data_IF_459694177968
#
_entry.id   IF_459694177968
#
_cell.length_a   1.000
_cell.length_b   1.000
_cell.length_c   1.000
_cell.angle_alpha   90.00
_cell.angle_beta   90.00
_cell.angle_gamma   90.00
#
_symmetry.space_group_name_H-M   'P 1'
#
loop_
_entity.id
_entity.type
_entity.pdbx_description
1 polymer ?
#
# COMPACT_ATOMS: atom_id res chain seq x y z
N UNK A 1 -48.74 47.37 30.19
CA UNK A 1 -47.99 46.18 31.26
C UNK A 1 -46.85 45.77 29.94
N UNK A 2 -45.62 46.13 30.17
CA UNK A 2 -44.42 46.11 29.61
C UNK A 2 -44.05 44.29 29.22
N UNK A 3 -44.09 43.51 28.60
CA UNK A 3 -43.55 42.39 28.53
C UNK A 3 -42.32 41.89 28.15
N UNK A 4 -41.86 42.16 28.84
CA UNK A 4 -39.93 41.60 28.59
C UNK A 4 -39.83 40.32 27.92
N UNK A 5 -39.06 39.77 26.54
CA UNK A 5 -38.95 38.59 26.39
C UNK A 5 -37.27 38.73 26.43
N UNK A 6 -36.83 37.52 27.56
CA UNK A 6 -35.46 37.38 27.84
C UNK A 6 -34.63 37.12 26.59
N UNK A 7 -33.60 37.85 26.55
CA UNK A 7 -32.72 37.54 25.19
C UNK A 7 -31.93 35.81 25.64
N UNK A 8 -31.75 34.81 25.13
CA UNK A 8 -31.25 33.71 24.81
C UNK A 8 -29.21 34.54 24.86
N UNK A 9 -28.58 33.92 25.11
CA UNK A 9 -27.16 34.08 24.92
C UNK A 9 -27.12 33.25 23.35
N UNK A 10 -26.04 33.85 23.09
CA UNK A 10 -25.83 32.81 21.26
C UNK A 10 -24.63 32.10 21.73
N UNK A 11 -24.96 31.17 21.34
CA UNK A 11 -23.82 29.79 21.02
C UNK A 11 -23.43 29.81 20.17
N UNK A 12 -21.82 29.89 20.66
CA UNK A 12 -20.47 30.13 19.79
C UNK A 12 -20.54 28.87 18.84
N UNK A 13 -20.82 28.90 17.95
CA UNK A 13 -21.26 28.24 16.77
C UNK A 13 -19.16 28.23 16.54
N UNK A 14 -18.61 27.00 16.45
CA UNK A 14 -17.55 26.07 16.30
C UNK A 14 -17.00 26.42 14.57
N UNK A 15 -16.26 27.42 14.49
CA UNK A 15 -15.71 27.64 12.94
C UNK A 15 -15.33 25.94 12.64
N UNK A 16 -16.33 25.44 11.82
CA UNK A 16 -15.64 24.75 10.74
C UNK A 16 -14.27 24.48 10.28
N UNK A 17 -13.46 23.63 10.62
CA UNK A 17 -12.32 24.07 10.36
C UNK A 17 -12.10 23.98 8.44
N UNK A 18 -10.82 25.45 7.79
CA UNK A 18 -10.94 25.25 6.59
C UNK A 18 -10.29 24.38 6.15
N UNK A 19 -11.19 23.82 5.08
CA UNK A 19 -10.99 22.44 4.34
C UNK A 19 -9.22 22.77 3.85
N UNK A 20 -8.94 24.01 3.46
CA UNK A 20 -7.36 24.41 3.13
C UNK A 20 -6.13 24.05 4.27
N UNK A 21 -6.60 24.57 5.31
CA UNK A 21 -5.93 24.40 6.15
C UNK A 21 -5.91 23.08 7.33
N UNK A 22 -7.03 22.21 6.79
CA UNK A 22 -6.84 20.97 6.75
C UNK A 22 -5.91 20.14 6.05
N UNK A 23 -5.52 20.25 4.83
CA UNK A 23 -4.94 19.89 3.72
C UNK A 23 -3.87 20.33 4.08
N UNK A 24 -3.20 21.67 4.37
CA UNK A 24 -2.03 21.72 4.27
C UNK A 24 -1.16 21.20 5.67
N UNK A 25 -2.13 21.34 7.03
CA UNK A 25 -1.55 20.07 7.96
C UNK A 25 -1.37 18.30 7.60
N UNK A 26 -2.47 18.15 6.15
CA UNK A 26 -2.07 16.50 6.16
C UNK A 26 -1.05 16.78 5.26
N UNK A 27 -1.22 17.35 4.45
CA UNK A 27 0.63 17.41 3.16
C UNK A 27 2.01 17.59 4.41
N UNK A 28 1.69 17.97 5.38
CA UNK A 28 3.14 18.24 6.41
C UNK A 28 3.26 16.82 7.15
N UNK A 29 2.07 16.63 7.72
CA UNK A 29 2.17 15.04 8.16
C UNK A 29 2.39 13.87 7.31
N UNK A 30 2.24 14.20 6.11
CA UNK A 30 2.87 13.11 5.09
C UNK A 30 4.25 13.56 4.83
N UNK A 31 4.54 14.39 4.35
CA UNK A 31 5.78 14.89 4.55
C UNK A 31 6.71 14.48 5.68
N UNK A 32 6.55 14.64 6.68
CA UNK A 32 6.79 14.22 8.21
C UNK A 32 7.37 12.72 8.00
N UNK A 33 6.17 11.96 7.96
CA UNK A 33 5.99 10.34 7.59
C UNK A 33 7.16 10.43 6.71
N UNK A 34 7.02 10.86 5.60
CA UNK A 34 8.36 10.32 4.45
C UNK A 34 9.74 10.47 4.60
N UNK A 35 9.97 11.75 5.64
CA UNK A 35 10.97 12.25 6.00
C UNK A 35 11.68 11.35 7.19
N UNK A 36 11.11 10.27 7.77
CA UNK A 36 10.99 10.02 9.30
C UNK A 36 11.50 8.67 8.58
N UNK A 37 11.02 7.80 7.47
CA UNK A 37 11.18 6.82 6.55
C UNK A 37 12.32 6.84 6.40
N UNK A 38 12.93 7.63 5.26
CA UNK A 38 14.01 8.07 4.90
C UNK A 38 15.00 8.02 5.33
N UNK A 39 15.06 8.44 7.13
CA UNK A 39 16.07 8.30 7.94
C UNK A 39 16.29 6.46 8.27
N UNK A 40 15.58 5.94 8.44
CA UNK A 40 15.64 4.04 8.55
C UNK A 40 16.03 3.59 7.28
N UNK A 41 15.85 3.98 6.36
CA UNK A 41 16.13 3.33 4.98
C UNK A 41 16.96 4.42 3.51
N UNK A 42 18.62 3.22 3.34
CA UNK A 42 18.95 3.90 2.69
C UNK A 42 18.56 3.62 1.16
N UNK A 43 18.46 4.79 0.31
CA UNK A 43 18.40 4.97 -1.04
C UNK A 43 17.37 4.41 -1.68
N UNK A 44 16.18 3.74 -1.31
CA UNK A 44 15.25 3.00 -1.38
C UNK A 44 13.69 4.32 -1.74
N UNK A 45 14.20 5.58 -2.18
CA UNK A 45 13.24 7.05 -2.09
C UNK A 45 11.98 6.50 -2.47
N UNK A 46 11.97 5.79 -3.41
CA UNK A 46 11.04 5.66 -4.97
C UNK A 46 9.90 4.88 -4.42
N UNK A 47 10.56 3.80 -3.84
CA UNK A 47 9.85 2.25 -3.00
C UNK A 47 9.15 2.98 -1.51
N UNK A 48 9.37 4.14 -1.02
CA UNK A 48 9.16 4.67 0.32
C UNK A 48 7.80 5.76 -0.39
N UNK A 49 8.47 6.24 -1.26
CA UNK A 49 6.95 7.12 -1.75
C UNK A 49 5.58 6.41 -2.40
N UNK A 50 6.34 5.34 -2.77
CA UNK A 50 5.08 4.35 -3.83
C UNK A 50 4.53 3.10 -2.59
N UNK A 51 5.27 3.36 -1.30
CA UNK A 51 4.59 2.43 -0.37
C UNK A 51 3.19 3.31 0.55
N UNK A 52 4.26 4.75 0.75
CA UNK A 52 3.37 5.98 1.57
C UNK A 52 2.42 6.41 0.78
N UNK A 53 2.21 6.34 -0.71
CA UNK A 53 1.01 6.26 -1.65
C UNK A 53 -0.17 5.60 -1.58
N UNK A 54 0.06 3.73 -1.45
CA UNK A 54 -0.59 2.71 -0.94
C UNK A 54 -1.00 3.25 -0.14
N UNK A 55 -0.64 3.58 0.96
CA UNK A 55 -0.92 3.55 2.49
C UNK A 55 -2.12 4.53 2.60
N UNK A 56 -2.08 5.96 1.95
CA UNK A 56 -2.60 7.38 1.87
C UNK A 56 -3.98 6.50 0.83
N UNK A 57 -3.70 5.91 -0.23
CA UNK A 57 -4.93 5.26 -0.66
C UNK A 57 -5.83 4.57 -0.24
N UNK A 58 -5.38 3.96 0.78
CA UNK A 58 -5.57 2.57 1.12
C UNK A 58 -5.72 1.31 0.52
N UNK A 59 -4.71 1.31 -0.17
CA UNK A 59 -4.34 -0.09 -0.79
C UNK A 59 -3.31 -1.04 -0.24
N UNK A 60 -3.43 -2.00 -1.06
CA UNK A 60 -2.00 -3.25 -0.62
C UNK A 60 -1.33 -3.03 -1.23
N UNK A 61 0.13 -3.73 -1.15
CA UNK A 61 1.48 -3.53 -2.21
C UNK A 61 1.92 -5.18 -2.21
N UNK A 62 2.53 -5.60 -2.90
CA UNK A 62 3.26 -6.71 -4.17
C UNK A 62 4.59 -6.34 -4.19
N UNK A 63 5.32 -6.58 -3.38
CA UNK A 63 6.71 -6.15 -3.69
C UNK A 63 7.58 -7.27 -3.85
N UNK A 64 7.79 -7.26 -5.43
CA UNK A 64 8.90 -8.13 -6.10
C UNK A 64 10.34 -7.71 -5.99
N UNK A 65 11.64 -8.51 -5.42
CA UNK A 65 12.58 -8.17 -4.95
C UNK A 65 13.36 -9.04 -4.26
N UNK A 66 14.48 -8.96 -4.63
CA UNK A 66 15.56 -10.40 -3.83
C UNK A 66 15.15 -9.78 -1.93
N UNK A 67 15.64 -10.97 -1.27
CA UNK A 67 15.95 -11.42 0.15
C UNK A 67 17.02 -10.22 0.41
N UNK A 68 16.45 -9.70 1.60
CA UNK A 68 17.60 -8.87 2.34
C UNK A 68 17.63 -7.07 1.85
N UNK A 69 16.85 -7.03 1.29
CA UNK A 69 16.89 -5.42 0.73
C UNK A 69 16.23 -4.25 1.66
N UNK A 70 15.67 -4.73 3.51
CA UNK A 70 15.33 -4.33 4.32
C UNK A 70 13.78 -3.56 4.01
N UNK A 71 13.42 -4.84 3.52
CA UNK A 71 11.67 -5.18 3.05
C UNK A 71 11.16 -4.98 4.83
N UNK A 72 11.79 -5.71 5.22
CA UNK A 72 10.77 -5.86 7.55
C UNK A 72 11.47 -4.94 7.28
N UNK A 73 12.29 -4.15 7.29
CA UNK A 73 12.55 -2.43 8.35
C UNK A 73 11.73 -1.49 7.77
N UNK A 74 11.36 -1.50 6.53
CA UNK A 74 10.32 -0.23 6.02
C UNK A 74 8.89 -0.86 6.42
N UNK A 75 8.64 -1.72 6.24
CA UNK A 75 7.01 -2.34 7.11
C UNK A 75 6.97 -1.74 8.77
N UNK A 76 8.24 -2.08 9.17
CA UNK A 76 8.49 -1.69 11.02
C UNK A 76 8.08 -0.34 10.78
N UNK A 77 9.26 0.12 10.35
CA UNK A 77 9.53 1.74 10.06
C UNK A 77 8.28 2.42 10.37
N UNK A 78 7.55 2.29 9.32
CA UNK A 78 6.19 2.61 8.94
C UNK A 78 4.88 2.21 9.90
N UNK A 79 5.23 1.02 10.41
CA UNK A 79 4.08 1.10 12.10
C UNK A 79 4.22 2.05 13.03
N UNK A 80 5.74 1.91 13.42
CA UNK A 80 6.35 2.88 14.47
C UNK A 80 5.92 4.02 13.98
N UNK A 81 6.13 4.70 13.13
CA UNK A 81 5.54 6.04 12.79
C UNK A 81 4.42 7.04 13.27
N UNK A 82 3.04 5.55 12.99
CA UNK A 82 1.81 5.82 13.20
C UNK A 82 1.33 4.74 14.62
N UNK A 83 2.61 4.24 15.58
CA UNK A 83 1.69 3.71 16.60
C UNK A 83 0.60 2.28 16.30
N UNK A 84 1.46 1.67 14.81
CA UNK A 84 0.77 0.56 14.37
C UNK A 84 1.08 -0.61 14.70
N UNK A 85 0.19 -1.42 14.99
CA UNK A 85 0.10 -2.88 15.07
C UNK A 85 0.78 -3.42 14.08
N UNK A 86 1.90 -4.28 14.13
CA UNK A 86 3.36 -4.88 13.07
C UNK A 86 2.50 -6.65 13.39
N UNK A 87 2.67 -7.45 11.95
CA UNK A 87 2.50 -8.37 12.19
C UNK A 87 3.45 -8.96 11.11
N UNK A 88 4.35 -10.07 11.01
CA UNK A 88 4.46 -10.78 10.23
C UNK A 88 4.17 -12.06 10.08
N UNK A 89 3.87 -12.50 8.78
CA UNK A 89 4.08 -14.14 8.40
C UNK A 89 4.93 -14.27 7.35
N UNK A 90 5.36 -15.71 7.33
CA UNK A 90 6.08 -15.99 6.25
C UNK A 90 5.41 -17.17 5.38
N UNK A 91 5.55 -17.42 4.36
CA UNK A 91 4.13 -18.21 3.41
C UNK A 91 5.11 -19.42 3.71
N UNK A 92 5.02 -20.79 3.89
CA UNK A 92 5.24 -22.13 3.94
C UNK A 92 4.38 -22.72 3.06
N UNK A 93 4.82 -23.61 2.60
CA UNK A 93 3.94 -24.84 1.08
C UNK A 93 2.78 -25.57 2.52
N UNK A 94 3.14 -25.75 3.65
CA UNK A 94 2.11 -26.23 5.01
C UNK A 94 1.56 -25.24 5.70
N UNK A 95 1.64 -23.62 4.93
CA UNK A 95 1.06 -22.83 5.57
C UNK A 95 -0.75 -23.39 5.35
N UNK A 96 -1.19 -23.30 6.58
CA UNK A 96 -2.88 -23.18 6.43
C UNK A 96 -3.66 -21.67 6.50
N UNK A 97 -5.32 -21.97 5.87
CA UNK A 97 -5.44 -20.65 5.97
C UNK A 97 -5.94 -20.02 7.18
N UNK A 98 -5.87 -20.97 8.29
CA UNK A 98 -6.31 -21.13 10.06
C UNK A 98 -4.69 -20.17 10.55
N UNK A 99 -3.83 -20.17 9.62
CA UNK A 99 -2.75 -19.38 10.62
C UNK A 99 -2.80 -18.49 10.32
N UNK A 100 -3.32 -17.50 9.23
CA UNK A 100 -3.62 -16.38 8.70
C UNK A 100 -4.42 -15.99 9.54
N UNK A 101 -6.00 -16.39 9.47
CA UNK A 101 -6.95 -16.03 9.49
C UNK A 101 -7.42 -15.66 11.26
N UNK A 102 -6.64 -16.74 11.87
CA UNK A 102 -6.86 -17.64 13.07
C UNK A 102 -7.65 -18.73 13.39
N UNK A 103 -7.83 -19.41 14.86
CA UNK A 103 -8.86 -20.35 14.75
C UNK A 103 -9.28 -20.59 16.49
N UNK A 104 -10.35 -21.40 16.52
CA UNK A 104 -11.59 -21.47 17.79
C UNK A 104 -9.98 -22.88 18.11
N UNK A 105 -10.03 -22.45 19.55
CA UNK A 105 -8.76 -23.79 20.45
C UNK A 105 -10.35 -23.92 21.11
N UNK A 106 -10.14 -24.80 21.83
CA UNK A 106 -10.92 -25.75 23.06
C UNK A 106 -10.36 -25.36 24.45
N UNK A 107 -10.59 -24.41 25.44
CA UNK A 107 -10.25 -24.11 26.00
C UNK A 107 -10.55 -25.36 27.49
N UNK A 108 -9.58 -26.45 27.89
CA UNK A 108 -10.21 -27.32 28.84
C UNK A 108 -10.51 -26.76 30.25
N UNK A 109 -9.97 -25.18 30.74
CA UNK A 109 -10.30 -24.78 32.25
C UNK A 109 -11.41 -24.40 31.79
N UNK A 110 -11.88 -23.59 30.85
CA UNK A 110 -13.05 -22.96 30.81
C UNK A 110 -14.41 -23.74 30.50
N UNK A 111 -13.56 -24.82 29.51
CA UNK A 111 -15.05 -25.72 28.69
C UNK A 111 -15.35 -25.00 27.62
N UNK A 112 -14.66 -24.02 27.18
CA UNK A 112 -15.49 -23.06 26.22
C UNK A 112 -14.33 -23.01 24.96
N UNK A 113 -14.88 -22.52 23.83
CA UNK A 113 -13.75 -22.22 22.53
C UNK A 113 -13.02 -20.92 22.80
N UNK A 114 -12.40 -20.94 23.00
CA UNK A 114 -11.21 -19.67 22.78
C UNK A 114 -10.86 -19.43 21.28
N UNK A 115 -11.77 -18.16 20.78
CA UNK A 115 -10.72 -17.47 19.52
C UNK A 115 -9.50 -17.15 19.97
N UNK A 116 -8.45 -17.59 19.09
CA UNK A 116 -6.86 -17.36 18.83
C UNK A 116 -6.75 -16.26 17.09
N UNK A 117 -7.05 -15.47 17.59
CA UNK A 117 -6.68 -14.07 16.29
C UNK A 117 -5.52 -14.72 15.47
N UNK A 118 -5.62 -14.81 14.19
CA UNK A 118 -4.47 -14.67 13.50
C UNK A 118 -3.87 -13.56 12.99
N UNK A 119 -2.51 -13.87 12.38
CA UNK A 119 -1.68 -12.25 12.25
C UNK A 119 -2.35 -11.49 11.67
N UNK A 120 -3.52 -11.23 10.89
CA UNK A 120 -3.97 -10.65 10.08
C UNK A 120 -4.83 -9.50 10.90
N UNK A 121 -4.95 -9.45 11.97
CA UNK A 121 -5.23 -8.69 12.90
C UNK A 121 -4.51 -7.53 13.68
N UNK A 122 -4.32 -6.82 12.70
CA UNK A 122 -2.99 -6.09 12.92
C UNK A 122 -3.24 -4.77 11.87
N UNK A 123 -2.68 -3.92 11.78
CA UNK A 123 -2.69 -2.73 10.70
C UNK A 123 -1.59 -2.60 9.31
N UNK A 124 -0.52 -3.44 10.13
CA UNK A 124 0.56 -3.67 8.56
C UNK A 124 0.53 -5.42 8.77
N UNK A 125 0.45 -6.13 7.70
CA UNK A 125 0.96 -7.30 7.94
C UNK A 125 2.09 -7.54 6.46
N UNK A 126 3.39 -7.82 7.41
CA UNK A 126 4.12 -8.48 6.12
C UNK A 126 4.15 -9.66 5.95
N UNK A 127 3.15 -10.50 4.37
CA UNK A 127 3.07 -11.61 4.35
C UNK A 127 4.40 -12.21 3.22
N UNK A 128 5.32 -12.77 3.55
CA UNK A 128 6.96 -12.77 3.03
C UNK A 128 6.61 -14.38 2.31
N UNK A 129 6.98 -14.10 0.74
CA UNK A 129 6.73 -15.44 0.08
C UNK A 129 6.04 -15.41 -0.23
N UNK A 130 4.22 -14.97 -0.73
CA UNK A 130 3.22 -15.18 -0.80
C UNK A 130 2.92 -16.49 -2.00
N UNK A 131 3.99 -16.77 -2.91
CA UNK A 131 3.88 -17.72 -3.87
C UNK A 131 4.41 -19.12 -3.36
N UNK A 132 4.60 -18.65 -2.29
CA UNK A 132 5.46 -20.32 -1.43
C UNK A 132 4.16 -20.99 -0.87
N UNK A 133 3.36 -20.58 -0.55
CA UNK A 133 1.83 -21.17 0.07
C UNK A 133 1.04 -21.65 -1.00
N UNK A 134 0.31 -23.07 -0.60
CA UNK A 134 -1.35 -22.92 -1.46
C UNK A 134 -2.02 -21.75 -1.32
N UNK A 135 -2.66 -22.26 -2.86
CA UNK A 135 -4.09 -21.38 -3.39
C UNK A 135 -4.78 -21.08 -2.30
N UNK A 136 -5.35 -22.30 -1.82
CA UNK A 136 -6.25 -21.76 -0.59
C UNK A 136 -5.79 -20.39 0.64
N UNK A 137 -4.73 -20.82 0.99
CA UNK A 137 -3.86 -19.87 1.71
C UNK A 137 -3.71 -18.46 1.00
N UNK A 138 -3.36 -18.48 0.31
CA UNK A 138 -3.27 -16.99 -0.65
C UNK A 138 -5.08 -16.41 -0.10
N UNK A 139 -5.70 -17.30 -1.43
CA UNK A 139 -6.98 -17.03 -1.06
C UNK A 139 -7.99 -16.72 -0.02
N UNK A 140 -7.50 -17.13 1.37
CA UNK A 140 -7.66 -16.53 2.54
C UNK A 140 -7.12 -15.25 3.21
N UNK A 141 -6.18 -14.77 2.37
CA UNK A 141 -5.38 -13.26 3.07
C UNK A 141 -5.91 -12.47 2.33
N UNK A 142 -6.52 -12.98 0.70
CA UNK A 142 -6.81 -11.99 0.07
C UNK A 142 -8.56 -11.65 0.55
N UNK A 143 -9.11 -12.84 0.75
CA UNK A 143 -10.36 -12.54 0.96
C UNK A 143 -10.20 -11.21 2.45
N UNK A 144 -9.39 -11.39 3.19
CA UNK A 144 -9.40 -10.40 4.35
C UNK A 144 -8.82 -8.91 3.57
N UNK A 145 -8.13 -9.11 2.76
CA UNK A 145 -7.73 -8.06 2.16
C UNK A 145 -9.04 -7.32 1.59
N UNK A 146 -10.17 -7.90 1.31
CA UNK A 146 -11.30 -7.85 -0.08
C UNK A 146 -12.07 -6.96 1.31
N UNK A 147 -12.83 -7.91 1.77
CA UNK A 147 -13.58 -7.97 3.03
C UNK A 147 -13.17 -7.12 4.28
N UNK A 148 -11.90 -6.81 4.80
CA UNK A 148 -11.54 -6.37 6.08
C UNK A 148 -12.25 -6.92 7.08
N UNK A 149 -12.84 -8.08 6.95
CA UNK A 149 -12.80 -9.00 8.19
C UNK A 149 -13.11 -10.17 7.75
N UNK A 150 -12.39 -11.13 8.57
CA UNK A 150 -12.59 -12.28 9.18
C UNK A 150 -13.39 -12.75 9.88
N UNK A 151 -14.21 -14.37 8.81
CA UNK A 151 -15.62 -14.89 10.13
C UNK A 151 -14.81 -15.97 10.55
N UNK A 152 -14.98 -16.28 11.85
CA UNK A 152 -14.32 -17.04 12.77
C UNK A 152 -15.47 -17.72 13.56
N UNK A 153 -15.65 -19.32 13.51
CA UNK A 153 -17.02 -20.02 13.97
C UNK A 153 -18.27 -19.13 13.73
N UNK A 154 -18.55 -18.87 12.81
CA UNK A 154 -19.91 -17.82 12.18
C UNK A 154 -19.73 -16.42 12.67
N UNK A 155 -18.97 -15.70 13.54
CA UNK A 155 -18.77 -14.82 13.57
C UNK A 155 -17.79 -13.55 12.83
N UNK A 156 -18.51 -12.42 12.52
CA UNK A 156 -17.57 -11.58 11.78
C UNK A 156 -16.75 -10.91 12.64
N UNK A 157 -15.07 -10.64 12.76
CA UNK A 157 -14.80 -10.60 13.52
C UNK A 157 -13.86 -8.86 12.39
N UNK A 158 -13.69 -7.62 12.78
CA UNK A 158 -13.32 -6.75 11.92
C UNK A 158 -11.99 -6.83 12.17
N UNK A 159 -11.07 -6.59 10.93
CA UNK A 159 -9.41 -6.27 11.11
C UNK A 159 -9.54 -4.71 11.77
N UNK A 160 -7.96 -4.42 12.34
CA UNK A 160 -7.77 -2.83 12.80
C UNK A 160 -7.82 -2.19 11.40
N UNK A 161 -8.09 -1.19 11.75
CA UNK A 161 -7.99 0.25 10.47
C UNK A 161 -7.33 1.62 10.70
N UNK A 162 -6.58 1.48 9.97
CA UNK A 162 -6.15 1.37 8.44
C UNK A 162 -5.42 0.30 8.60
N UNK A 163 -5.98 -0.77 7.93
CA UNK A 163 -5.41 -2.09 7.84
C UNK A 163 -4.12 -2.22 6.24
N UNK A 164 -3.12 -2.18 5.83
CA UNK A 164 -2.42 -2.59 4.84
C UNK A 164 -1.62 -4.00 5.01
N UNK A 165 -1.25 -4.79 3.50
CA UNK A 165 -0.92 -5.77 3.21
C UNK A 165 0.52 -5.17 2.58
N UNK A 166 1.73 -6.01 2.42
CA UNK A 166 2.30 -5.71 2.26
C UNK A 166 3.43 -7.31 1.74
N UNK A 167 2.43 -7.89 0.52
CA UNK A 167 2.95 -9.05 0.43
C UNK A 167 4.49 -9.02 -0.56
N UNK A 168 5.53 -10.27 -0.48
CA UNK A 168 6.99 -10.15 -0.76
C UNK A 168 6.72 -11.23 -1.52
N UNK A 169 7.26 -11.22 -3.13
CA UNK A 169 7.17 -12.51 -4.04
C UNK A 169 9.15 -12.66 -4.34
N UNK A 170 9.73 -13.53 -4.54
CA UNK A 170 10.49 -14.18 -4.84
C UNK A 170 10.91 -14.22 -6.44
N UNK A 171 11.20 -13.56 -7.34
CA UNK A 171 11.01 -13.87 -8.79
C UNK A 171 12.11 -15.08 -9.30
N UNK A 172 13.48 -15.57 -7.94
CA UNK A 172 14.19 -16.11 -8.60
C UNK A 172 14.00 -17.82 -8.29
N UNK A 173 13.50 -18.18 -7.18
CA UNK A 173 13.03 -19.58 -6.86
C UNK A 173 11.15 -19.80 -7.61
N UNK A 174 11.78 -21.01 -8.53
CA UNK A 174 10.69 -21.30 -9.17
C UNK A 174 10.30 -22.70 -8.65
N UNK A 175 11.12 -23.74 -7.83
CA UNK A 175 10.80 -24.74 -7.22
C UNK A 175 9.71 -24.54 -5.87
N UNK A 176 8.65 -25.26 -5.90
CA UNK A 176 7.69 -25.08 -4.51
C UNK A 176 6.92 -24.02 -4.83
N UNK A 177 6.74 -22.87 -5.65
CA UNK A 177 5.84 -22.15 -6.18
C UNK A 177 4.93 -22.14 -6.71
N UNK A 178 3.58 -21.59 -5.97
CA UNK A 178 2.41 -21.23 -6.55
C UNK A 178 2.11 -19.91 -6.96
N UNK A 179 2.02 -19.63 -8.40
CA UNK A 179 2.06 -18.22 -9.15
C UNK A 179 0.40 -17.93 -8.49
N UNK A 180 0.32 -16.18 -8.36
CA UNK A 180 -1.00 -15.81 -7.97
C UNK A 180 -1.50 -15.63 -9.49
N UNK A 181 -2.79 -15.80 -9.25
CA UNK A 181 -3.85 -16.12 -10.24
C UNK A 181 -3.55 -14.22 -10.58
N UNK A 182 -3.81 -14.02 -12.18
CA UNK A 182 -4.09 -12.76 -12.42
C UNK A 182 -5.38 -12.15 -11.46
N UNK A 183 -6.52 -12.58 -11.16
CA UNK A 183 -7.45 -12.03 -10.84
C UNK A 183 -7.29 -11.69 -9.17
N UNK A 184 -5.98 -12.36 -8.80
CA UNK A 184 -5.67 -12.34 -7.35
C UNK A 184 -4.89 -11.24 -7.20
N UNK A 185 -3.77 -11.10 -8.12
CA UNK A 185 -3.03 -10.16 -8.71
C UNK A 185 -3.77 -8.40 -8.50
N UNK A 186 -4.39 -8.78 -9.19
CA UNK A 186 -5.64 -7.60 -9.60
C UNK A 186 -6.19 -6.46 -8.13
N UNK A 187 -5.61 -7.73 -7.32
CA UNK A 187 -6.55 -6.91 -5.22
C UNK A 187 -5.21 -6.36 -4.85
N UNK A 188 -4.27 -6.40 -5.26
CA UNK A 188 -2.73 -5.11 -5.03
C UNK A 188 -3.30 -4.27 -5.96
N UNK A 189 -3.07 -3.02 -5.30
CA UNK A 189 -3.10 -1.65 -5.47
C UNK A 189 -1.72 -1.41 -6.50
N UNK A 190 -1.04 -1.76 -5.85
CA UNK A 190 0.50 -1.86 -6.61
C UNK A 190 1.62 -2.88 -6.74
N UNK A 191 2.39 -2.89 -7.84
CA UNK A 191 3.52 -3.65 -7.59
C UNK A 191 4.83 -2.85 -7.57
N UNK A 192 5.85 -3.29 -6.51
CA UNK A 192 6.50 -2.67 -6.74
C UNK A 192 8.21 -3.59 -6.67
N UNK A 193 8.83 -3.04 -7.97
CA UNK A 193 10.37 -3.81 -7.81
C UNK A 193 11.11 -3.18 -7.19
N UNK A 194 11.84 -3.89 -6.22
CA UNK A 194 13.53 -3.65 -5.48
C UNK A 194 14.38 -4.20 -5.82
N UNK A 195 15.40 -3.65 -6.52
CA UNK A 195 16.56 -3.74 -6.92
C UNK A 195 17.58 -3.67 -6.02
N UNK A 196 18.76 -4.47 -6.25
CA UNK A 196 19.59 -4.13 -5.21
C UNK A 196 20.03 -2.72 -5.02
N UNK A 197 20.86 -1.71 -4.25
CA UNK A 197 20.84 -0.38 -3.46
C UNK A 197 21.86 -0.32 -4.97
N UNK A 198 22.34 0.96 -5.06
CA UNK A 198 23.27 1.55 -5.91
C UNK A 198 25.02 1.31 -4.72
N UNK A 199 25.97 1.56 -5.45
CA UNK A 199 27.33 1.26 -4.28
C UNK A 199 27.73 1.97 -3.29
N UNK A 200 27.52 3.41 -3.83
CA UNK A 200 27.58 4.34 -2.99
C UNK A 200 26.22 3.85 -1.56
N UNK A 201 24.90 3.16 -2.21
CA UNK A 201 24.31 3.23 -0.97
C UNK A 201 23.93 2.03 -0.27
N UNK A 202 24.98 0.81 -0.67
CA UNK A 202 25.55 -0.06 -0.27
C UNK A 202 26.92 -0.09 0.98
N UNK A 203 27.49 0.98 0.28
CA UNK A 203 28.37 0.88 1.01
C UNK A 203 28.04 1.72 2.22
N UNK A 204 26.94 2.71 2.10
CA UNK A 204 26.15 3.79 3.45
C UNK A 204 26.13 2.79 4.58
N UNK A 205 25.61 1.56 3.76
CA UNK A 205 24.14 0.38 4.16
C UNK A 205 25.36 -0.51 5.22
N UNK A 206 26.36 -0.92 4.64
CA UNK A 206 27.25 -1.69 5.20
C UNK A 206 28.04 -1.07 6.30
N UNK A 207 28.96 -0.09 5.95
CA UNK A 207 29.38 1.09 6.85
C UNK A 207 27.98 0.93 8.20
N UNK A 208 27.07 1.47 8.07
CA UNK A 208 26.13 1.57 8.82
C UNK A 208 26.19 0.13 9.91
N UNK A 209 25.58 -0.52 9.32
CA UNK A 209 25.20 -2.18 10.18
C UNK A 209 26.41 -2.43 10.50
N UNK A 210 27.76 -2.68 10.14
CA UNK A 210 28.70 -3.16 10.48
C UNK A 210 29.10 -2.33 12.03
N UNK A 211 29.44 -0.80 11.98
CA UNK A 211 29.43 -0.08 13.29
C UNK A 211 28.74 -0.13 14.28
N UNK A 212 27.31 -0.64 14.18
CA UNK A 212 26.21 -0.77 15.31
C UNK A 212 27.14 -1.89 16.05
N UNK A 213 27.53 -1.72 17.43
CA UNK A 213 27.89 -3.42 18.04
C UNK A 213 26.77 -3.82 18.30
N UNK A 214 25.23 -3.85 18.26
CA UNK A 214 24.35 -4.13 18.14
C UNK A 214 24.08 -5.22 16.91
N UNK A 215 24.41 -6.33 16.34
CA UNK A 215 24.54 -7.31 15.42
C UNK A 215 22.52 -7.59 15.00
N UNK A 216 22.05 -7.49 15.54
CA UNK A 216 20.62 -7.54 15.42
C UNK A 216 19.59 -6.42 15.10
N UNK A 217 19.44 -6.15 13.62
CA UNK A 217 18.65 -5.08 13.22
C UNK A 217 19.06 -3.49 13.55
N UNK A 218 18.74 -2.45 12.41
CA UNK A 218 18.25 -1.26 12.22
C UNK A 218 17.17 -0.59 12.90
N UNK A 219 17.94 -0.75 14.33
CA UNK A 219 16.89 -0.50 15.39
C UNK A 219 15.80 0.83 15.06
N UNK A 220 14.59 0.31 14.91
CA UNK A 220 13.62 1.56 14.65
C UNK A 220 13.26 2.02 15.63
N UNK A 221 13.70 1.79 17.20
CA UNK A 221 13.65 2.17 18.55
C UNK A 221 13.27 4.16 18.24
N UNK A 222 14.77 4.74 17.87
CA UNK A 222 14.45 6.62 17.89
C UNK A 222 13.50 6.86 17.20
N UNK A 223 12.76 6.14 16.33
CA UNK A 223 11.47 6.68 15.31
C UNK A 223 10.69 6.52 16.39
N UNK A 224 10.03 8.24 16.07
CA UNK A 224 8.96 8.88 16.84
C UNK A 224 7.94 8.65 16.08
N UNK A 225 6.92 8.26 17.31
CA UNK A 225 5.52 8.01 16.36
C UNK A 225 4.83 9.53 16.17
N UNK A 226 4.54 9.64 15.27
CA UNK A 226 4.09 10.90 14.86
C UNK A 226 2.68 11.35 14.37
N UNK A 227 1.90 10.00 14.78
CA UNK A 227 0.60 10.22 13.99
C UNK A 227 0.29 8.52 14.92
N UNK A 228 -1.23 8.45 15.55
CA UNK A 228 -2.26 7.49 15.37
C UNK A 228 -2.83 7.15 14.14
N UNK A 229 -3.32 5.67 14.51
CA UNK A 229 -3.98 5.01 13.45
C UNK A 229 -5.22 5.74 13.29
N UNK A 230 -5.91 6.60 13.66
CA UNK A 230 -7.10 7.27 13.55
C UNK A 230 -6.67 8.89 12.77
N UNK A 231 -5.40 9.28 12.70
CA UNK A 231 -4.60 10.17 12.04
C UNK A 231 -4.53 9.79 10.60
N UNK A 232 -4.21 8.16 10.19
CA UNK A 232 -3.92 7.84 8.93
C UNK A 232 -5.16 7.62 8.61
N UNK A 233 -6.30 7.12 8.93
CA UNK A 233 -7.60 7.62 8.44
C UNK A 233 -8.16 8.92 8.31
N UNK A 234 -8.21 9.90 8.81
CA UNK A 234 -8.36 11.14 8.70
C UNK A 234 -6.95 11.51 6.98
N UNK A 235 -6.14 10.89 7.00
CA UNK A 235 -5.03 11.47 6.10
C UNK A 235 -5.84 10.78 4.53
N UNK A 236 -6.22 9.89 4.67
CA UNK A 236 -6.98 8.75 3.84
C UNK A 236 -8.01 9.23 3.17
N UNK A 237 -8.85 9.81 3.80
CA UNK A 237 -10.28 10.86 3.93
C UNK A 237 -9.61 11.67 2.99
N UNK A 238 -8.92 12.69 3.40
CA UNK A 238 -8.30 13.82 2.49
C UNK A 238 -7.78 13.54 1.53
N UNK A 239 -7.15 12.41 1.08
CA UNK A 239 -6.39 12.31 -0.12
C UNK A 239 -7.28 12.05 -0.53
N UNK A 240 -8.15 11.23 -0.22
CA UNK A 240 -9.62 10.76 -1.17
C UNK A 240 -10.34 11.80 -1.72
N UNK A 241 -10.65 13.18 -1.10
CA UNK A 241 -11.05 14.60 -1.48
C UNK A 241 -10.73 15.48 -1.70
N UNK A 242 -9.17 14.86 -2.20
CA UNK A 242 -8.41 15.77 -3.41
C UNK A 242 -8.84 15.73 -4.63
N UNK A 243 -9.15 17.29 -4.94
CA UNK A 243 -9.65 17.73 -6.47
C UNK A 243 -8.85 16.74 -7.19
N UNK A 244 -9.57 16.91 -8.36
CA UNK A 244 -9.16 16.29 -9.67
C UNK A 244 -9.83 16.80 -10.55
N UNK A 245 -9.24 17.39 -11.32
CA UNK A 245 -9.76 17.85 -12.84
C UNK A 245 -10.58 17.27 -13.65
N UNK A 246 -11.60 16.90 -14.35
CA UNK A 246 -11.88 16.03 -15.54
C UNK A 246 -10.99 15.31 -16.56
N UNK A 247 -10.28 16.45 -17.09
CA UNK A 247 -9.13 15.97 -18.19
C UNK A 247 -8.25 15.38 -17.34
N UNK A 248 -7.76 14.98 -16.51
CA UNK A 248 -6.89 13.95 -15.54
C UNK A 248 -7.16 13.08 -15.24
N UNK A 249 -9.05 12.56 -15.12
CA UNK A 249 -9.68 12.07 -14.47
C UNK A 249 -9.63 11.02 -15.67
N UNK A 250 -9.92 11.26 -16.87
CA UNK A 250 -10.41 11.26 -18.21
C UNK A 250 -8.67 10.25 -18.93
N UNK A 251 -7.42 11.61 -18.29
CA UNK A 251 -6.47 11.11 -19.02
C UNK A 251 -6.05 9.37 -18.01
N UNK A 252 -6.38 9.32 -17.02
CA UNK A 252 -6.15 8.21 -15.97
C UNK A 252 -7.07 6.66 -16.38
N UNK A 253 -8.60 7.28 -17.09
CA UNK A 253 -9.25 6.32 -17.65
C UNK A 253 -8.61 6.10 -18.71
N UNK A 254 -8.63 6.78 -19.79
CA UNK A 254 -7.68 6.31 -21.39
C UNK A 254 -6.50 5.80 -21.21
N UNK A 255 -5.31 5.74 -20.07
CA UNK A 255 -3.92 5.46 -19.80
C UNK A 255 -4.64 3.57 -19.54
N UNK A 256 -5.22 3.44 -18.68
CA UNK A 256 -5.84 2.42 -18.44
C UNK A 256 -6.43 1.13 -19.52
N UNK A 257 -7.28 2.16 -20.00
CA UNK A 257 -8.39 1.78 -21.54
C UNK A 257 -7.73 1.53 -22.77
N UNK A 258 -6.18 2.34 -22.88
CA UNK A 258 -5.24 1.88 -24.00
C UNK A 258 -4.48 0.93 -23.81
N UNK A 259 -4.42 0.34 -22.33
CA UNK A 259 -3.57 -0.88 -22.62
C UNK A 259 -4.20 -2.27 -23.14
N UNK A 260 -5.45 -2.11 -23.34
CA UNK A 260 -6.77 -3.25 -23.97
C UNK A 260 -6.44 -3.92 -25.22
N UNK A 261 -5.70 -2.37 -26.16
CA UNK A 261 -6.06 -2.18 -27.15
C UNK A 261 -4.54 -1.91 -27.71
N UNK A 262 -3.57 -2.15 -26.78
CA UNK A 262 -2.05 -1.49 -27.39
C UNK A 262 -1.44 -3.03 -28.47
N UNK A 263 -0.95 -2.76 -29.04
CA UNK A 263 0.19 -3.65 -29.69
C UNK A 263 0.97 -4.59 -29.32
N UNK A 264 0.98 -5.67 -28.92
CA UNK A 264 1.69 -6.21 -28.15
C UNK A 264 1.95 -6.71 -26.27
N UNK A 265 0.18 -6.37 -26.43
CA UNK A 265 -0.50 -6.45 -25.10
C UNK A 265 -1.58 -7.98 -25.04
N UNK A 266 -1.41 -9.10 -25.01
CA UNK A 266 -2.14 -10.46 -24.51
C UNK A 266 -3.40 -10.03 -24.09
N UNK A 267 -3.41 -9.52 -22.94
CA UNK A 267 -4.27 -8.91 -21.36
C UNK A 267 -4.17 -7.35 -21.51
N UNK A 268 -5.04 -6.82 -21.10
CA UNK A 268 -4.91 -5.18 -21.17
C UNK A 268 -5.63 -4.88 -19.47
N UNK A 269 -5.02 -3.96 -18.83
CA UNK A 269 -5.69 -3.70 -17.88
C UNK A 269 -7.43 -3.15 -17.23
N UNK A 270 -7.83 -4.08 -16.10
CA UNK A 270 -9.00 -3.42 -15.88
C UNK A 270 -9.53 -2.38 -15.68
N UNK A 271 -11.00 -2.14 -14.78
CA UNK A 271 -11.60 -1.12 -14.27
C UNK A 271 -11.03 -0.32 -13.08
N UNK A 272 -10.54 -1.68 -12.32
CA UNK A 272 -9.54 -1.32 -10.87
C UNK A 272 -8.28 -0.57 -11.09
N UNK A 273 -7.97 -1.20 -12.26
CA UNK A 273 -6.29 0.11 -12.83
C UNK A 273 -6.64 1.48 -13.14
N UNK A 274 -8.09 1.37 -13.27
CA UNK A 274 -8.31 3.44 -13.65
C UNK A 274 -8.64 3.77 -11.96
N UNK A 275 -9.40 3.22 -11.66
CA UNK A 275 -9.57 3.52 -9.67
C UNK A 275 -8.15 3.47 -8.83
N UNK A 276 -7.30 2.47 -9.08
CA UNK A 276 -6.24 3.22 -8.40
C UNK A 276 -5.29 3.77 -8.70
N UNK A 277 -5.26 4.22 -10.57
CA UNK A 277 -4.55 4.99 -11.08
C UNK A 277 -4.82 6.31 -9.97
N UNK A 278 -6.65 6.83 -10.30
CA UNK A 278 -6.79 7.60 -9.22
C UNK A 278 -6.45 8.15 -8.43
N UNK A 279 -6.52 7.04 -7.31
CA UNK A 279 -6.09 6.91 -5.59
C UNK A 279 -4.61 7.39 -5.09
N UNK A 280 -3.95 7.17 -6.38
CA UNK A 280 -2.34 6.79 -6.40
C UNK A 280 -2.61 8.45 -6.87
N UNK A 281 -2.93 8.61 -7.88
CA UNK A 281 -2.51 10.31 -8.33
C UNK A 281 -2.73 11.12 -7.15
N UNK A 282 -4.25 11.40 -6.34
CA UNK A 282 -4.68 11.98 -5.28
C UNK A 282 -3.64 11.79 -4.09
N UNK A 283 -3.35 10.30 -3.83
CA UNK A 283 -2.29 10.21 -2.81
C UNK A 283 -0.54 10.84 -2.57
N UNK A 284 -0.52 10.80 -4.25
CA UNK A 284 0.94 11.47 -4.82
C UNK A 284 0.77 13.16 -4.55
N UNK A 285 -0.60 14.05 -5.12
CA UNK A 285 -1.01 15.06 -5.01
C UNK A 285 -0.65 15.60 -3.53
N UNK A 286 -0.93 14.71 -2.63
CA UNK A 286 -1.04 15.10 -1.12
C UNK A 286 0.77 15.05 -0.81
N UNK A 287 1.02 13.93 -1.07
CA UNK A 287 2.50 13.94 -0.48
C UNK A 287 3.45 14.75 -0.89
N UNK A 288 3.15 15.64 -2.30
CA UNK A 288 3.98 16.69 -2.63
C UNK A 288 3.58 17.80 -2.43
N UNK A 289 2.33 17.77 -1.24
CA UNK A 289 1.84 19.65 -1.32
C UNK A 289 1.42 20.10 -2.09
N UNK A 290 0.64 19.40 -2.90
CA UNK A 290 0.00 20.17 -3.92
C UNK A 290 -1.68 20.35 -3.73
N UNK A 291 -2.34 21.03 -3.92
CA UNK A 291 -4.19 21.53 -4.08
C UNK A 291 -4.82 20.37 -4.88
N UNK A 292 -4.35 19.99 -5.54
CA UNK A 292 -5.16 19.60 -6.78
C UNK A 292 -4.08 18.48 -7.53
N UNK A 293 -4.29 17.62 -8.05
CA UNK A 293 -3.69 16.38 -9.07
C UNK A 293 -3.81 16.80 -10.24
N UNK A 294 -2.46 16.68 -10.53
CA UNK A 294 -1.96 16.96 -11.91
C UNK A 294 -1.55 15.70 -12.56
N UNK A 295 -1.47 15.91 -14.25
CA UNK A 295 -1.31 14.63 -14.87
C UNK A 295 -0.07 13.62 -14.60
N UNK A 296 1.01 14.12 -13.73
CA UNK A 296 2.20 13.59 -13.42
C UNK A 296 2.13 12.91 -12.02
N UNK A 297 0.91 12.79 -11.48
CA UNK A 297 0.50 12.71 -10.67
C UNK A 297 0.13 10.99 -10.78
N UNK A 298 -0.66 11.06 -12.19
CA UNK A 298 -0.96 9.74 -12.86
C UNK A 298 0.21 9.25 -13.00
N UNK A 299 0.58 9.88 -14.04
CA UNK A 299 1.98 8.72 -14.57
C UNK A 299 3.07 8.19 -14.05
N UNK A 300 3.57 9.27 -12.43
CA UNK A 300 4.43 8.75 -11.49
C UNK A 300 3.96 7.21 -11.03
N UNK A 301 2.68 7.33 -10.75
CA UNK A 301 2.24 5.59 -10.39
C UNK A 301 1.76 4.26 -11.38
N UNK A 302 1.64 5.13 -12.90
CA UNK A 302 1.18 4.27 -13.50
C UNK A 302 1.86 3.22 -13.91
N UNK A 303 3.22 3.04 -14.08
CA UNK A 303 3.94 1.37 -13.78
C UNK A 303 3.56 0.75 -12.94
N UNK A 304 3.66 0.92 -11.70
CA UNK A 304 3.41 0.12 -10.59
C UNK A 304 1.80 -0.01 -10.26
N UNK A 305 0.93 0.62 -10.66
CA UNK A 305 -0.49 -0.05 -10.80
C UNK A 305 -0.82 -0.56 -12.13
N UNK A 306 -0.10 -0.54 -13.34
CA UNK A 306 -0.33 -1.78 -14.23
C UNK A 306 0.64 -2.35 -14.53
N UNK A 307 1.51 -3.07 -14.25
CA UNK A 307 2.44 -4.09 -14.25
C UNK A 307 2.03 -5.38 -14.26
N UNK A 308 1.04 -5.31 -12.88
CA UNK A 308 0.73 -6.74 -12.98
C UNK A 308 -0.50 -7.07 -13.29
N UNK A 309 -1.18 -6.38 -14.33
CA UNK A 309 -2.83 -6.12 -14.67
C UNK A 309 -2.35 -6.32 -16.25
N UNK A 310 -1.49 -6.35 -16.56
CA UNK A 310 -1.17 -6.60 -17.95
C UNK A 310 -0.21 -7.59 -18.69
N UNK A 311 -0.64 -8.18 -19.38
CA UNK A 311 0.01 -8.96 -20.30
C UNK A 311 0.74 -8.93 -21.50
N UNK A 312 1.93 -9.29 -21.79
CA UNK A 312 2.86 -9.07 -23.03
C UNK A 312 2.32 -10.20 -23.89
N UNK A 313 2.21 -10.38 -24.85
CA UNK A 313 1.55 -11.13 -26.57
C UNK A 313 3.21 -11.97 -26.15
N UNK A 314 2.66 -13.30 -26.91
CA UNK A 314 4.13 -14.30 -26.77
C UNK A 314 5.19 -14.37 -27.67
N UNK A 315 4.62 -13.51 -28.61
CA UNK A 315 5.68 -12.50 -29.45
C UNK A 315 6.80 -11.54 -29.00
N UNK A 316 6.27 -11.03 -28.06
CA UNK A 316 6.97 -9.70 -26.91
C UNK A 316 7.92 -10.59 -26.31
N UNK A 317 7.19 -11.82 -25.29
CA UNK A 317 7.80 -12.73 -24.60
C UNK A 317 9.09 -12.92 -25.56
N UNK A 318 8.85 -13.28 -26.83
CA UNK A 318 10.14 -13.91 -27.07
C UNK A 318 10.86 -13.36 -27.65
N UNK A 319 10.59 -11.69 -28.24
CA UNK A 319 11.72 -10.50 -28.29
C UNK A 319 12.49 -10.36 -27.38
N UNK A 320 11.85 -10.86 -25.66
CA UNK A 320 12.50 -10.35 -24.32
C UNK A 320 12.27 -9.37 -23.79
N UNK A 321 11.15 -8.34 -24.79
CA UNK A 321 11.21 -7.09 -24.06
C UNK A 321 10.24 -7.31 -22.83
N UNK A 322 10.08 -6.49 -21.88
CA UNK A 322 9.58 -6.59 -20.67
C UNK A 322 8.53 -5.94 -20.44
N UNK A 323 7.55 -6.00 -19.71
CA UNK A 323 6.10 -5.10 -19.34
C UNK A 323 6.08 -3.88 -19.23
N UNK A 324 6.90 -3.35 -18.30
CA UNK A 324 7.43 -1.74 -17.80
C UNK A 324 7.79 -1.09 -19.29
N UNK A 325 8.58 -1.63 -19.85
CA UNK A 325 9.02 -1.11 -21.39
C UNK A 325 8.31 -0.84 -22.27
N UNK A 326 7.46 -1.58 -22.63
CA UNK A 326 5.79 -2.02 -23.36
C UNK A 326 4.98 -0.73 -22.81
N UNK A 327 5.00 -0.58 -20.89
CA UNK A 327 3.82 0.14 -20.95
C UNK A 327 4.01 1.78 -20.30
N UNK A 328 5.67 2.29 -20.32
CA UNK A 328 6.49 3.36 -21.12
C UNK A 328 6.21 4.05 -22.00
N UNK A 329 6.26 3.25 -23.14
CA UNK A 329 6.64 3.43 -24.61
C UNK A 329 4.87 3.81 -24.77
N UNK A 330 3.86 3.33 -23.97
CA UNK A 330 2.48 3.59 -23.65
C UNK A 330 2.33 4.65 -23.06
N UNK A 331 2.57 4.98 -22.03
CA UNK A 331 2.63 6.13 -21.10
C UNK A 331 3.31 7.61 -22.14
N UNK A 332 4.22 7.59 -23.13
CA UNK A 332 5.07 8.50 -24.10
C UNK A 332 3.66 8.73 -24.86
N UNK A 333 3.36 8.00 -25.57
CA UNK A 333 2.45 8.26 -26.15
C UNK A 333 0.57 8.35 -26.34
N UNK A 334 0.64 8.22 -25.06
CA UNK A 334 -0.83 8.72 -24.38
C UNK A 334 -0.54 10.22 -23.88
N UNK A 335 -1.32 11.10 -25.07
CA UNK A 335 -1.04 13.02 -24.73
C UNK A 335 -1.58 13.39 -23.31
N UNK A 336 -1.12 13.94 -22.42
CA UNK A 336 -1.27 14.23 -21.06
C UNK A 336 -2.06 15.45 -21.47
N UNK A 337 -3.40 15.68 -20.56
CA UNK A 337 -4.08 16.73 -20.47
C UNK A 337 -3.37 18.29 -20.34
N UNK A 338 -3.31 19.47 -20.85
CA UNK A 338 -2.79 20.63 -20.45
C UNK A 338 -3.46 21.14 -19.53
N UNK A 339 -3.34 21.41 -18.70
CA UNK A 339 -3.86 21.79 -16.67
C UNK A 339 -3.76 22.57 -15.80
#
# INVERSE_FOLDING_TARGET
MSEQTPEQPGTTAGTAPNPGAQRQRASQLAQALRHELQKALIGQQEVIDDVLTALLAGGHVLIEGVPGLGKTLLVRALARCFDGGFARIQFTPDLMPSDVTGHAVYDLATEQFKLRKGPVFTHLLLADEINRAPAKTQAALLEVMQERQVTLEGRALAVPQPFMVLATQNPIEQEGTYPLPEAELDRFMLKLRIDYPLEAEEQTLVRQVTRSARSDMLDVAPMRALLKDKDVLALQKIAADLPIDDQVLDYAVRIARTTRNWPGLALGAGPRASIALVRCARARALLRSGDFVIPDDVKGSALAVLRHRVRLSPELEIEGLSVDQVLQQLLDQVPAPRV
#
